data_IF_134445472544
#
_entry.id   IF_134445472544
#
_cell.length_a   1.000
_cell.length_b   1.000
_cell.length_c   1.000
_cell.angle_alpha   90.00
_cell.angle_beta   90.00
_cell.angle_gamma   90.00
#
_symmetry.space_group_name_H-M   'P 1'
#
loop_
_entity.id
_entity.type
_entity.pdbx_description
1 polymer ?
#
# COMPACT_ATOMS: atom_id res chain seq x y z
N UNK A 1 -6.10 -15.68 24.74
CA UNK A 1 -5.18 -16.56 23.33
C UNK A 1 -6.92 -15.68 22.37
N UNK A 2 -6.76 -14.45 21.58
CA UNK A 2 -7.64 -13.63 20.86
C UNK A 2 -7.89 -14.29 19.48
N UNK A 3 -9.06 -15.51 19.50
CA UNK A 3 -9.17 -15.85 17.94
C UNK A 3 -10.11 -15.61 17.29
N UNK A 4 -10.08 -13.83 17.34
CA UNK A 4 -10.88 -13.65 15.34
C UNK A 4 -10.20 -12.46 15.16
N UNK A 5 -8.52 -12.46 15.04
CA UNK A 5 -8.16 -10.97 14.26
C UNK A 5 -8.13 -11.57 12.67
N UNK A 6 -9.32 -11.49 11.93
CA UNK A 6 -9.27 -11.06 10.44
C UNK A 6 -7.72 -10.60 10.08
N UNK A 7 -6.92 -11.09 9.46
CA UNK A 7 -5.27 -10.42 8.55
C UNK A 7 -6.17 -9.68 8.05
N UNK A 8 -5.41 -8.76 7.65
CA UNK A 8 -5.21 -7.40 7.11
C UNK A 8 -5.38 -8.00 5.28
N UNK A 9 -6.59 -7.25 4.86
CA UNK A 9 -6.23 -8.02 2.78
C UNK A 9 -5.21 -6.84 3.16
N UNK A 10 -5.22 -5.68 3.47
CA UNK A 10 -3.74 -4.92 2.76
C UNK A 10 -2.90 -4.57 3.85
N UNK A 11 -1.63 -4.31 3.34
CA UNK A 11 -0.56 -3.67 4.58
C UNK A 11 0.38 -2.57 3.87
N UNK A 12 0.75 -1.69 4.36
CA UNK A 12 1.71 -0.41 3.66
C UNK A 12 2.85 -0.47 4.69
N UNK A 13 4.16 -0.50 3.97
CA UNK A 13 5.22 -0.61 4.85
C UNK A 13 5.60 1.15 4.28
N UNK A 14 6.34 1.39 5.36
CA UNK A 14 6.99 3.03 4.79
C UNK A 14 8.85 2.45 5.22
N UNK A 15 9.20 2.49 4.13
CA UNK A 15 10.67 2.09 4.22
C UNK A 15 11.74 3.05 4.46
N UNK A 16 11.69 3.69 5.69
CA UNK A 16 12.72 4.62 5.70
C UNK A 16 14.41 4.55 5.66
N UNK A 17 14.80 2.64 6.01
CA UNK A 17 16.16 2.45 6.29
C UNK A 17 16.38 0.94 5.10
N UNK A 18 17.30 1.24 4.55
CA UNK A 18 17.41 -0.42 3.44
C UNK A 18 17.13 -1.66 3.87
N UNK A 19 16.50 -1.96 4.79
CA UNK A 19 16.14 -3.42 5.15
C UNK A 19 15.06 -3.85 4.85
N UNK A 20 13.86 -3.02 3.60
CA UNK A 20 12.78 -3.77 3.41
C UNK A 20 12.36 -4.82 2.97
N UNK A 21 13.29 -6.01 2.23
CA UNK A 21 12.81 -6.50 0.87
C UNK A 21 12.58 -8.29 2.19
N UNK A 22 13.45 -9.00 3.23
CA UNK A 22 12.71 -9.67 3.85
C UNK A 22 11.11 -9.77 4.71
N UNK A 23 10.61 -8.66 4.50
CA UNK A 23 9.53 -8.88 4.72
C UNK A 23 8.03 -9.31 4.37
N UNK A 24 8.80 -9.92 2.70
CA UNK A 24 7.24 -10.25 2.02
C UNK A 24 7.54 -11.63 2.20
N UNK A 25 8.42 -12.49 2.44
CA UNK A 25 8.44 -13.59 3.11
C UNK A 25 7.20 -14.14 4.49
N UNK A 26 7.60 -13.02 5.28
CA UNK A 26 6.34 -13.18 6.52
C UNK A 26 5.25 -12.73 6.22
N UNK A 27 4.91 -11.68 5.28
CA UNK A 27 3.83 -11.32 4.83
C UNK A 27 3.06 -12.86 4.32
N UNK A 28 3.50 -13.34 3.45
CA UNK A 28 3.44 -14.21 2.79
C UNK A 28 2.82 -15.65 3.64
N UNK A 29 3.40 -15.47 4.74
CA UNK A 29 3.40 -16.88 5.45
C UNK A 29 1.81 -16.39 6.07
N UNK A 30 1.73 -15.17 7.01
CA UNK A 30 0.56 -14.85 6.77
C UNK A 30 -0.24 -14.27 5.75
N UNK A 31 -0.30 -15.08 4.72
CA UNK A 31 -0.71 -14.68 3.64
C UNK A 31 -1.40 -13.30 3.09
N UNK A 32 -1.54 -12.40 3.25
CA UNK A 32 -1.64 -10.83 3.29
C UNK A 32 -1.71 -10.92 1.87
N UNK A 33 -3.03 -10.50 0.99
CA UNK A 33 -3.13 -10.70 -0.51
C UNK A 33 -2.44 -9.36 -1.10
N UNK A 34 -2.39 -8.48 -0.56
CA UNK A 34 -1.47 -7.30 -0.97
C UNK A 34 -0.49 -6.31 0.01
N UNK A 35 0.33 -5.59 -0.84
CA UNK A 35 1.45 -5.33 0.49
C UNK A 35 1.90 -3.92 -0.49
N UNK A 36 2.16 -3.03 0.18
CA UNK A 36 2.38 -1.33 -0.55
C UNK A 36 3.59 -0.98 0.24
N UNK A 37 4.88 -0.45 -0.34
CA UNK A 37 6.19 -0.16 0.12
C UNK A 37 6.07 1.46 -0.52
N UNK A 38 6.41 2.09 0.48
CA UNK A 38 6.61 3.51 0.21
C UNK A 38 8.50 3.76 0.85
N UNK A 39 8.84 3.94 -0.77
CA UNK A 39 10.35 3.88 -0.09
C UNK A 39 10.54 4.78 -1.44
N UNK A 40 11.76 6.00 -1.06
CA UNK A 40 12.40 6.58 -1.95
C UNK A 40 11.31 7.58 -2.38
N UNK A 41 10.36 8.35 -2.23
CA UNK A 41 9.72 8.74 -2.53
C UNK A 41 8.43 7.69 -3.97
N UNK A 42 8.83 6.64 -3.91
CA UNK A 42 8.34 5.84 -4.76
C UNK A 42 7.08 4.99 -4.02
N UNK A 43 5.95 4.69 -4.28
CA UNK A 43 4.81 3.83 -3.70
C UNK A 43 4.71 2.36 -5.17
N UNK A 44 5.23 1.06 -4.46
CA UNK A 44 5.39 -0.28 -4.80
C UNK A 44 4.70 -1.05 -4.41
N UNK A 45 3.60 -1.70 -5.53
CA UNK A 45 2.81 -2.45 -4.83
C UNK A 45 3.39 -3.85 -5.51
N UNK A 46 2.49 -4.61 -4.45
CA UNK A 46 2.94 -6.37 -4.49
C UNK A 46 1.73 -7.14 -4.26
N UNK A 47 1.66 -8.01 -4.97
CA UNK A 47 -0.31 -8.86 -5.03
C UNK A 47 0.59 -10.30 -4.64
N UNK A 48 0.07 -11.16 -4.06
CA UNK A 48 0.04 -12.51 -3.65
C UNK A 48 -0.39 -13.13 -4.49
N UNK A 49 0.30 -13.90 -5.68
CA UNK A 49 0.31 -14.80 -6.54
C UNK A 49 0.11 -16.17 -6.22
N UNK A 50 -0.01 -16.71 -6.63
CA UNK A 50 0.80 -19.18 -6.62
C UNK A 50 1.49 -19.20 -6.10
N UNK A 51 2.96 -18.25 -6.64
CA UNK A 51 4.23 -18.54 -6.40
C UNK A 51 5.21 -17.43 -5.71
N UNK A 52 4.02 -16.47 -5.12
CA UNK A 52 4.53 -15.76 -4.05
C UNK A 52 4.29 -14.38 -4.07
N UNK A 53 5.02 -13.36 -3.61
CA UNK A 53 4.54 -11.45 -3.96
C UNK A 53 5.39 -11.57 -5.56
N UNK A 54 4.67 -11.05 -6.13
CA UNK A 54 4.90 -10.51 -7.29
C UNK A 54 4.93 -8.80 -7.83
N UNK A 55 5.35 -8.10 -8.10
CA UNK A 55 5.18 -6.39 -8.13
C UNK A 55 4.11 -6.13 -9.32
N UNK A 56 3.30 -5.75 -8.59
CA UNK A 56 2.07 -4.90 -9.60
C UNK A 56 2.32 -3.42 -9.80
N UNK A 57 1.55 -2.95 -11.21
CA UNK A 57 1.71 -1.54 -11.75
C UNK A 57 0.45 -0.55 -10.73
N UNK A 58 -0.40 -1.71 -10.38
CA UNK A 58 -1.73 -1.14 -10.06
C UNK A 58 -2.18 -1.77 -8.65
N UNK A 59 -2.96 -1.20 -7.52
CA UNK A 59 -3.68 -1.98 -6.44
C UNK A 59 -4.77 -2.74 -7.22
N UNK A 60 -4.59 -4.25 -6.66
CA UNK A 60 -5.78 -5.34 -6.88
C UNK A 60 -7.02 -4.94 -6.09
N UNK A 61 -6.65 -5.05 -4.46
CA UNK A 61 -7.68 -3.88 -4.11
C UNK A 61 -8.02 -2.70 -4.04
N UNK A 62 -7.34 -1.51 -4.89
CA UNK A 62 -7.96 -0.58 -5.05
C UNK A 62 -7.44 -0.13 -6.48
N UNK A 63 -8.35 -0.62 -7.37
CA UNK A 63 -7.93 -1.03 -8.80
C UNK A 63 -8.33 0.62 -9.41
N UNK A 64 -9.11 1.58 -8.63
CA UNK A 64 -9.65 3.37 -9.17
C UNK A 64 -8.40 4.29 -8.54
N UNK A 65 -7.53 3.47 -7.46
CA UNK A 65 -6.83 4.66 -7.19
C UNK A 65 -5.45 5.10 -8.14
N UNK A 66 -5.96 6.23 -7.95
CA UNK A 66 -4.96 7.53 -8.28
C UNK A 66 -3.82 7.63 -7.70
N UNK A 67 -2.34 6.96 -8.19
CA UNK A 67 -1.23 6.81 -7.70
C UNK A 67 -0.87 8.19 -7.51
N UNK A 68 -0.59 9.11 -8.75
CA UNK A 68 -0.19 10.34 -8.79
C UNK A 68 -0.83 11.42 -7.79
N UNK A 69 -2.28 11.80 -7.71
CA UNK A 69 -2.92 11.94 -7.07
C UNK A 69 -2.38 11.89 -5.44
N UNK A 70 -2.05 10.60 -5.14
CA UNK A 70 -2.38 9.76 -3.85
C UNK A 70 -0.58 10.51 -3.49
N UNK A 71 0.36 10.38 -4.37
CA UNK A 71 1.83 11.00 -3.45
C UNK A 71 1.60 12.20 -3.80
N UNK A 72 0.89 12.99 -5.33
CA UNK A 72 0.88 14.59 -4.85
C UNK A 72 0.59 15.22 -3.27
N UNK A 73 -0.43 14.29 -2.53
CA UNK A 73 -1.42 14.49 -1.59
C UNK A 73 0.16 14.14 -0.38
N UNK A 74 0.71 13.16 -0.52
CA UNK A 74 2.02 12.68 1.01
C UNK A 74 3.07 13.70 0.71
N UNK A 75 2.80 14.32 -0.24
CA UNK A 75 4.59 15.21 0.40
C UNK A 75 3.84 16.78 0.17
N UNK A 76 2.55 16.93 1.02
CA UNK A 76 2.01 18.07 0.70
C UNK A 76 2.42 18.38 2.77
N UNK A 77 3.01 19.54 3.20
CA UNK A 77 3.56 19.52 3.99
C UNK A 77 1.65 19.63 4.98
N UNK A 78 1.06 20.44 4.56
CA UNK A 78 -0.49 20.87 5.05
C UNK A 78 -1.17 19.61 5.09
N UNK A 79 -1.39 18.51 6.21
CA UNK A 79 -1.81 17.54 6.24
C UNK A 79 -3.64 17.87 5.89
N UNK A 80 -4.07 18.88 6.47
CA UNK A 80 -5.59 19.43 6.44
C UNK A 80 -5.90 20.02 4.70
N UNK A 81 -4.85 20.44 3.82
CA UNK A 81 -4.56 20.40 2.61
C UNK A 81 -4.95 18.98 1.59
N UNK A 82 -3.64 18.19 2.05
CA UNK A 82 -3.52 16.49 1.35
C UNK A 82 -4.83 16.06 2.09
N UNK A 83 -5.62 15.95 2.61
CA UNK A 83 -7.07 15.36 2.98
C UNK A 83 -7.97 15.89 2.01
N UNK A 84 -8.13 17.21 1.90
CA UNK A 84 -9.28 17.66 1.01
C UNK A 84 -8.66 17.55 -0.53
N UNK A 85 -7.58 17.64 -0.60
CA UNK A 85 -7.51 17.38 -2.21
C UNK A 85 -7.67 16.14 -2.63
N UNK A 86 -6.96 15.53 -1.92
CA UNK A 86 -6.85 13.60 -2.18
C UNK A 86 -9.15 13.22 -2.08
N UNK A 87 -9.32 13.86 -0.90
CA UNK A 87 -10.93 13.67 -0.93
C UNK A 87 -11.75 14.20 -1.93
N UNK A 88 -11.29 15.59 -2.36
CA UNK A 88 -11.75 15.89 -4.15
C UNK A 88 -11.62 15.71 -5.10
N UNK A 89 -10.63 14.81 -5.42
CA UNK A 89 -9.71 14.14 -6.46
C UNK A 89 -10.67 12.54 -6.26
N UNK A 90 -10.39 12.21 -5.53
CA UNK A 90 -11.37 10.66 -5.60
C UNK A 90 -12.46 10.52 -6.64
N UNK A 91 -12.39 10.07 -7.61
CA UNK A 91 -13.96 10.09 -8.23
C UNK A 91 -14.18 8.61 -8.07
N UNK A 92 -14.98 8.06 -6.85
CA UNK A 92 -16.20 7.35 -6.91
C UNK A 92 -17.21 7.14 -7.89
N UNK A 93 -17.15 5.84 -9.04
CA UNK A 93 -17.98 5.79 -9.59
C UNK A 93 -17.70 4.41 -9.29
#
# INVERSE_FOLDING_TARGET
MGANRKQPDLVIEVVVSSEGINKLEAYKRLQIPEVWFWMNDKLLFYSLGNDGYEAVNKSQLLPSLDVDLLMGCINMENHAQALREFRGGIKIT
#
